data_IF_205169944273
#
_entry.id   IF_205169944273
#
_cell.length_a   1.000
_cell.length_b   1.000
_cell.length_c   1.000
_cell.angle_alpha   90.00
_cell.angle_beta   90.00
_cell.angle_gamma   90.00
#
_symmetry.space_group_name_H-M   'P 1'
#
loop_
_entity.id
_entity.type
_entity.pdbx_description
1 polymer ?
#
# COMPACT_ATOMS: atom_id res chain seq x y z
N UNK A 1 -28.43 13.35 -19.47
CA UNK A 1 -27.35 11.81 -19.19
C UNK A 1 -26.26 11.37 -20.03
N UNK A 2 -25.29 12.31 -19.71
CA UNK A 2 -24.25 11.75 -20.22
C UNK A 2 -23.59 10.34 -19.10
N UNK A 3 -23.89 9.01 -19.79
CA UNK A 3 -23.64 8.27 -18.60
C UNK A 3 -22.37 8.30 -18.31
N UNK A 4 -20.99 8.55 -18.80
CA UNK A 4 -19.82 8.42 -18.94
C UNK A 4 -19.14 9.63 -19.37
N UNK A 5 -18.57 10.84 -17.90
CA UNK A 5 -17.61 11.58 -18.37
C UNK A 5 -16.35 10.89 -18.12
N UNK A 6 -15.69 10.67 -19.35
CA UNK A 6 -14.58 10.46 -19.60
C UNK A 6 -13.36 10.84 -18.92
N UNK A 7 -13.19 12.15 -18.34
CA UNK A 7 -12.57 12.64 -17.92
C UNK A 7 -12.44 12.04 -16.32
N UNK A 8 -13.73 12.09 -16.05
CA UNK A 8 -13.74 11.37 -14.69
C UNK A 8 -13.34 9.74 -14.48
N UNK A 9 -13.63 8.92 -15.21
CA UNK A 9 -12.93 7.69 -15.52
C UNK A 9 -11.46 7.67 -15.33
N UNK A 10 -10.65 8.66 -16.25
CA UNK A 10 -9.07 8.77 -16.16
C UNK A 10 -8.96 9.22 -14.97
N UNK A 11 -9.44 10.19 -14.31
CA UNK A 11 -9.31 10.68 -13.34
C UNK A 11 -8.95 9.75 -11.59
N UNK A 12 -10.18 8.65 -12.08
CA UNK A 12 -9.95 7.83 -10.88
C UNK A 12 -9.12 6.64 -11.25
N UNK A 13 -8.56 6.21 -12.35
CA UNK A 13 -7.72 5.50 -12.90
C UNK A 13 -6.46 6.08 -12.33
N UNK A 14 -5.84 7.57 -12.80
CA UNK A 14 -4.90 8.29 -12.25
C UNK A 14 -5.00 8.14 -10.89
N UNK A 15 -5.50 8.60 -9.85
CA UNK A 15 -5.66 8.23 -8.57
C UNK A 15 -5.37 7.01 -8.12
N UNK A 16 -6.38 5.84 -8.09
CA UNK A 16 -6.02 4.44 -8.12
C UNK A 16 -4.56 4.27 -8.20
N UNK A 17 -3.92 4.27 -9.10
CA UNK A 17 -2.63 4.12 -9.88
C UNK A 17 -2.05 4.59 -8.90
N UNK A 18 -1.82 6.05 -8.84
CA UNK A 18 -1.54 7.07 -7.36
C UNK A 18 -0.98 6.16 -5.91
N UNK A 19 -2.20 6.53 -5.93
CA UNK A 19 -2.16 5.82 -4.33
C UNK A 19 -1.75 3.57 -4.62
N UNK A 20 -1.72 3.33 -5.33
CA UNK A 20 -0.60 1.94 -5.68
C UNK A 20 0.81 2.25 -5.38
N UNK A 21 1.30 3.53 -5.90
CA UNK A 21 3.01 3.61 -6.12
C UNK A 21 3.05 4.31 -4.74
N UNK A 22 1.83 5.51 -4.33
CA UNK A 22 2.71 5.76 -2.88
C UNK A 22 2.62 4.81 -1.62
N UNK A 23 1.79 3.38 -1.84
CA UNK A 23 1.97 2.69 -0.88
C UNK A 23 3.36 1.61 -0.82
N UNK A 24 3.46 1.62 -2.66
CA UNK A 24 4.84 0.84 -2.69
C UNK A 24 5.86 1.47 -1.84
N UNK A 25 5.99 2.67 -2.52
CA UNK A 25 6.94 3.59 -2.02
C UNK A 25 6.87 3.27 -0.23
N UNK A 26 5.73 4.09 0.91
CA UNK A 26 5.58 3.34 2.00
C UNK A 26 6.31 2.14 2.46
N UNK A 27 5.59 0.76 1.47
CA UNK A 27 6.14 -0.23 2.53
C UNK A 27 7.53 -0.30 1.77
N UNK A 28 8.62 0.13 0.96
CA UNK A 28 9.53 0.04 1.10
C UNK A 28 10.43 1.02 2.20
N UNK A 29 9.96 1.93 2.20
CA UNK A 29 10.71 2.81 3.32
C UNK A 29 10.37 2.32 4.71
N UNK A 30 9.22 1.39 5.39
CA UNK A 30 9.24 0.50 6.18
C UNK A 30 10.57 -0.27 5.79
N UNK A 31 10.13 -1.45 5.00
CA UNK A 31 11.53 -2.23 4.57
C UNK A 31 12.54 -1.94 5.46
N UNK A 32 13.43 -0.54 4.67
CA UNK A 32 14.29 0.30 4.79
C UNK A 32 14.49 0.49 5.99
N UNK A 33 13.45 0.78 6.93
CA UNK A 33 13.67 1.05 8.53
C UNK A 33 13.63 0.09 9.42
N UNK A 34 13.41 -1.01 8.86
CA UNK A 34 13.25 -2.13 9.61
C UNK A 34 14.35 -3.00 9.31
N UNK A 35 15.94 -3.26 10.34
CA UNK A 35 16.96 -3.59 10.13
C UNK A 35 16.91 -5.31 9.84
N UNK A 36 15.98 -5.72 9.10
CA UNK A 36 16.04 -7.02 9.61
C UNK A 36 15.45 -7.82 7.88
N UNK A 37 16.06 -8.52 7.90
CA UNK A 37 15.79 -9.03 6.38
C UNK A 37 14.45 -9.72 6.54
N UNK A 38 13.20 -8.92 6.11
CA UNK A 38 11.78 -9.14 6.21
C UNK A 38 11.70 -10.56 5.66
N UNK A 39 11.84 -10.64 4.30
CA UNK A 39 11.89 -11.88 3.32
C UNK A 39 12.41 -12.97 3.95
N UNK A 40 13.81 -12.78 4.39
CA UNK A 40 14.55 -14.45 5.48
C UNK A 40 13.83 -14.79 6.07
N UNK A 41 13.27 -13.64 7.31
CA UNK A 41 13.02 -14.11 8.51
C UNK A 41 11.17 -14.77 8.31
N UNK A 42 10.13 -13.91 7.14
CA UNK A 42 8.73 -14.53 7.24
C UNK A 42 9.27 -16.15 6.44
N UNK A 43 10.07 -15.95 5.32
CA UNK A 43 10.31 -17.26 4.02
C UNK A 43 10.88 -18.55 4.86
N UNK A 44 11.88 -18.26 5.08
CA UNK A 44 12.76 -18.78 5.81
C UNK A 44 12.61 -19.23 7.32
N UNK A 45 12.80 -18.15 8.29
CA UNK A 45 12.61 -18.65 9.45
C UNK A 45 10.67 -18.73 9.86
N UNK A 46 10.18 -18.37 8.92
CA UNK A 46 8.77 -18.26 9.02
C UNK A 46 8.27 -18.23 10.48
N UNK A 47 8.68 -16.24 10.25
CA UNK A 47 8.47 -16.00 11.74
C UNK A 47 6.74 -15.11 11.24
N UNK A 48 5.37 -15.76 11.87
CA UNK A 48 4.19 -15.66 11.73
C UNK A 48 3.73 -13.91 12.60
N UNK A 49 4.70 -13.75 13.30
CA UNK A 49 4.68 -12.34 14.04
C UNK A 49 4.96 -11.52 13.36
N UNK A 50 6.26 -11.78 12.53
CA UNK A 50 6.47 -10.70 11.74
C UNK A 50 5.86 -10.42 10.43
N UNK A 51 5.81 -11.61 10.09
CA UNK A 51 4.68 -11.32 8.88
C UNK A 51 3.12 -10.52 9.50
N UNK A 52 2.29 -10.74 10.93
CA UNK A 52 1.76 -10.20 11.05
C UNK A 52 1.61 -8.78 11.70
N UNK A 53 2.80 -8.26 11.64
CA UNK A 53 3.02 -7.00 11.86
C UNK A 53 3.19 -6.17 10.30
N UNK A 54 3.88 -6.97 9.49
CA UNK A 54 4.20 -6.54 8.32
C UNK A 54 2.65 -6.05 7.60
N UNK A 55 1.92 -7.28 7.48
CA UNK A 55 0.30 -7.08 7.45
C UNK A 55 -0.29 -5.96 8.07
N UNK A 56 -0.10 -5.98 8.93
CA UNK A 56 -0.56 -4.57 9.89
C UNK A 56 -0.37 -3.39 9.39
N UNK A 57 1.09 -3.34 8.57
CA UNK A 57 1.53 -1.95 8.37
C UNK A 57 0.95 -1.37 7.09
N UNK A 58 0.95 -2.95 6.39
CA UNK A 58 0.08 -2.32 5.27
C UNK A 58 -1.01 -2.18 5.12
N UNK A 59 -2.32 -2.74 6.21
CA UNK A 59 -3.03 -2.56 6.02
C UNK A 59 -3.22 -0.72 7.02
N UNK A 60 -2.38 -0.64 7.23
CA UNK A 60 -2.72 1.01 8.02
C UNK A 60 -2.29 1.93 6.92
N UNK A 61 -1.60 1.86 5.99
CA UNK A 61 -0.85 2.55 4.82
C UNK A 61 -2.15 2.14 3.95
N UNK A 62 -2.87 1.69 3.38
CA UNK A 62 -3.85 1.71 2.89
C UNK A 62 -4.41 1.74 3.06
N UNK A 63 -5.52 2.07 4.58
CA UNK A 63 -6.13 2.88 5.10
C UNK A 63 -6.40 4.38 4.87
N UNK A 64 -4.54 5.10 5.61
CA UNK A 64 -3.97 6.41 5.23
C UNK A 64 -4.19 6.68 3.69
N UNK A 65 -3.68 6.23 2.90
CA UNK A 65 -4.02 6.19 1.46
C UNK A 65 -5.48 6.35 1.18
N UNK A 66 -6.26 5.43 1.12
CA UNK A 66 -8.25 5.43 1.16
C UNK A 66 -8.82 6.97 2.20
N UNK A 67 -8.14 7.26 2.78
CA UNK A 67 -8.81 8.71 3.53
C UNK A 67 -8.23 9.43 2.78
N UNK A 68 -7.25 9.51 2.46
CA UNK A 68 -6.25 11.04 1.56
C UNK A 68 -7.06 10.73 0.21
N UNK A 69 -7.49 9.89 -0.45
CA UNK A 69 -7.73 9.64 -1.70
C UNK A 69 -9.56 10.22 -1.90
N UNK A 70 -10.40 10.13 -0.62
CA UNK A 70 -11.94 9.94 -0.16
C UNK A 70 -11.85 11.27 0.23
N UNK A 71 -10.62 12.51 0.80
CA UNK A 71 -11.05 13.78 1.73
C UNK A 71 -11.24 14.79 0.20
#
# INVERSE_FOLDING_TARGET
MDIINWTDFVNSLIYSCLGVVVFAVCFALVDWLTPHDLVKEIVEHKNMALAIVVGAVALGISIIVAAAVHG
#
